data_IF_251037496957
#
_entry.id   IF_251037496957
#
_cell.length_a   1.000
_cell.length_b   1.000
_cell.length_c   1.000
_cell.angle_alpha   90.00
_cell.angle_beta   90.00
_cell.angle_gamma   90.00
#
_symmetry.space_group_name_H-M   'P 1'
#
loop_
_entity.id
_entity.type
_entity.pdbx_description
1 polymer ?
#
# COMPACT_ATOMS: atom_id res chain seq x y z
N UNK A 1 -1.57 17.34 -69.57
CA UNK A 1 -0.78 17.57 -68.97
C UNK A 1 -1.77 18.89 -68.33
N UNK A 2 -2.03 18.41 -66.58
CA UNK A 2 -2.03 19.92 -66.16
C UNK A 2 -3.59 20.30 -66.10
N UNK A 3 -4.55 20.70 -65.62
CA UNK A 3 -4.41 21.46 -64.28
C UNK A 3 -5.87 21.26 -63.74
N UNK A 4 -6.55 21.52 -62.85
CA UNK A 4 -6.38 21.62 -61.76
C UNK A 4 -7.76 21.40 -60.70
N UNK A 5 -7.04 20.12 -60.14
CA UNK A 5 -7.50 19.62 -58.66
C UNK A 5 -8.22 20.95 -57.52
N UNK A 6 -9.07 20.94 -56.90
CA UNK A 6 -9.07 21.43 -55.70
C UNK A 6 -10.32 22.92 -56.03
N UNK A 7 -11.83 22.27 -56.02
CA UNK A 7 -12.53 23.14 -55.28
C UNK A 7 -13.54 22.84 -53.99
N UNK A 8 -13.64 23.04 -53.15
CA UNK A 8 -14.42 22.68 -52.11
C UNK A 8 -15.51 21.95 -51.60
N UNK A 9 -15.35 21.09 -50.74
CA UNK A 9 -16.46 20.48 -49.68
C UNK A 9 -16.29 20.94 -49.07
N UNK A 10 -17.24 22.13 -48.47
CA UNK A 10 -17.31 22.20 -47.07
C UNK A 10 -18.48 21.40 -46.21
N UNK A 11 -17.61 21.32 -45.07
CA UNK A 11 -18.57 21.68 -43.73
C UNK A 11 -19.40 20.25 -43.60
N UNK A 12 -18.86 19.17 -42.70
CA UNK A 12 -19.47 18.34 -41.72
C UNK A 12 -18.31 18.40 -40.46
N UNK A 13 -18.26 19.76 -39.64
CA UNK A 13 -18.30 19.50 -38.29
C UNK A 13 -18.79 18.60 -37.60
N UNK A 14 -18.96 17.31 -37.06
CA UNK A 14 -19.24 16.49 -36.17
C UNK A 14 -18.36 15.97 -35.05
N UNK A 15 -18.78 16.98 -34.07
CA UNK A 15 -18.35 16.51 -32.72
C UNK A 15 -18.93 15.18 -32.33
N UNK A 16 -17.70 14.38 -32.37
CA UNK A 16 -17.82 13.14 -31.48
C UNK A 16 -16.48 13.55 -30.76
N UNK A 17 -17.35 14.48 -29.50
CA UNK A 17 -16.77 14.75 -28.33
C UNK A 17 -16.15 13.38 -27.28
N UNK A 18 -15.68 13.14 -27.11
CA UNK A 18 -14.79 12.05 -26.18
C UNK A 18 -15.72 11.89 -25.22
N UNK A 19 -16.22 10.51 -25.53
CA UNK A 19 -16.30 9.73 -23.95
C UNK A 19 -14.74 8.90 -23.67
N UNK A 20 -13.54 9.68 -23.41
CA UNK A 20 -12.53 9.29 -22.98
C UNK A 20 -13.03 8.83 -21.78
N UNK A 21 -13.24 7.38 -21.34
CA UNK A 21 -13.40 6.79 -20.20
C UNK A 21 -12.50 7.50 -19.15
N UNK A 22 -12.97 7.82 -18.18
CA UNK A 22 -12.10 8.24 -17.15
C UNK A 22 -11.30 7.02 -16.32
N UNK A 23 -10.41 6.81 -17.15
CA UNK A 23 -9.37 5.66 -16.00
C UNK A 23 -9.44 6.29 -14.76
N UNK A 24 -10.05 6.13 -14.08
CA UNK A 24 -10.17 6.27 -12.26
C UNK A 24 -8.64 6.90 -12.20
N UNK A 25 -7.90 7.34 -12.26
CA UNK A 25 -6.71 7.06 -11.91
C UNK A 25 -6.87 6.06 -10.02
N UNK A 26 -6.36 5.38 -10.79
CA UNK A 26 -5.29 4.40 -9.58
C UNK A 26 -4.46 5.41 -8.85
N UNK A 27 -5.00 6.51 -8.30
CA UNK A 27 -4.42 7.28 -7.70
C UNK A 27 -3.05 7.29 -6.86
N UNK A 28 -2.31 6.91 -7.44
CA UNK A 28 -0.62 7.42 -6.39
C UNK A 28 -0.52 6.67 -4.75
N UNK A 29 -0.91 5.31 -4.78
CA UNK A 29 -0.66 4.64 -3.81
C UNK A 29 0.99 4.28 -4.55
N UNK A 30 1.93 5.68 -4.57
CA UNK A 30 3.36 5.34 -4.79
C UNK A 30 3.94 4.97 -3.81
N UNK A 31 4.13 3.52 -4.74
CA UNK A 31 4.56 2.23 -3.93
C UNK A 31 4.73 2.44 -2.54
N UNK A 32 4.21 2.38 -1.06
CA UNK A 32 4.10 3.02 -0.15
C UNK A 32 4.65 1.78 0.31
N UNK A 33 5.70 1.87 0.98
CA UNK A 33 6.28 0.75 1.42
C UNK A 33 5.83 0.66 3.11
N UNK A 34 5.03 1.25 3.19
CA UNK A 34 4.78 1.46 5.30
C UNK A 34 2.96 1.51 5.25
N UNK A 35 2.79 0.04 4.16
CA UNK A 35 1.76 -0.11 4.21
C UNK A 35 1.59 -1.89 4.10
N UNK A 36 0.19 -2.36 4.96
CA UNK A 36 0.35 -3.83 4.75
C UNK A 36 -1.55 -4.13 4.72
N UNK A 37 -1.77 -4.77 3.89
CA UNK A 37 -3.13 -5.57 4.03
C UNK A 37 -3.54 -6.52 5.06
N UNK A 38 -3.94 -6.65 5.65
CA UNK A 38 -3.80 -7.64 6.72
C UNK A 38 -5.76 -8.26 6.57
N UNK A 39 -6.19 -9.93 6.92
CA UNK A 39 -7.03 -10.25 6.87
C UNK A 39 -8.25 -9.00 8.74
N UNK A 40 -9.32 -9.24 8.04
CA UNK A 40 -10.30 -8.04 8.99
C UNK A 40 -10.56 -9.59 9.45
N UNK A 41 -10.40 -10.26 10.21
CA UNK A 41 -11.01 -11.35 10.83
C UNK A 41 -11.61 -11.39 12.04
N UNK A 42 -10.69 -9.93 12.86
CA UNK A 42 -10.55 -9.97 14.06
C UNK A 42 -9.39 -10.69 14.84
N UNK A 43 -9.37 -10.14 16.34
CA UNK A 43 -8.23 -10.85 16.84
C UNK A 43 -7.96 -12.73 17.06
N UNK A 44 -8.96 -13.23 16.78
CA UNK A 44 -8.96 -14.58 16.97
C UNK A 44 -8.37 -14.91 15.17
N UNK A 45 -7.81 -14.37 14.05
CA UNK A 45 -7.82 -14.58 13.13
C UNK A 45 -6.39 -15.34 13.17
N UNK A 46 -6.61 -16.28 12.55
CA UNK A 46 -5.55 -17.26 12.04
C UNK A 46 -5.17 -17.25 10.33
N UNK A 47 -5.90 -16.86 9.63
CA UNK A 47 -5.23 -16.38 8.54
C UNK A 47 -3.87 -16.20 8.06
N UNK A 48 -3.57 -15.08 8.49
CA UNK A 48 -1.82 -15.01 8.76
C UNK A 48 -1.91 -14.24 7.18
N UNK A 49 -2.92 -13.98 6.51
CA UNK A 49 -2.82 -13.54 4.70
C UNK A 49 -2.46 -11.99 5.32
N UNK A 50 -1.26 -11.50 4.40
CA UNK A 50 -0.89 -10.16 4.58
C UNK A 50 -0.14 -9.72 2.96
N UNK A 51 -0.60 -8.50 2.32
CA UNK A 51 -0.43 -8.44 1.03
C UNK A 51 0.17 -6.59 1.35
N UNK A 52 0.79 -6.37 0.03
CA UNK A 52 1.27 -4.62 -0.31
C UNK A 52 -0.07 -4.53 -1.01
N UNK A 53 -0.66 -5.00 -1.86
CA UNK A 53 -1.97 -4.73 -2.36
C UNK A 53 -3.89 -5.09 -1.88
N UNK A 54 -4.35 -4.33 -2.04
CA UNK A 54 -5.78 -4.55 -1.57
C UNK A 54 -6.37 -5.57 -2.19
N UNK A 55 -7.18 -6.31 -1.15
CA UNK A 55 -7.43 -7.80 -1.82
C UNK A 55 -8.71 -8.99 -0.88
N UNK A 56 -9.20 -9.72 -0.74
CA UNK A 56 -9.22 -11.03 -0.21
C UNK A 56 -8.23 -11.95 0.30
N UNK A 57 -8.67 -12.25 1.67
CA UNK A 57 -8.13 -13.20 2.57
C UNK A 57 -8.55 -14.84 1.93
N UNK A 58 -7.89 -15.68 2.31
CA UNK A 58 -8.04 -17.29 1.87
C UNK A 58 -9.48 -17.33 2.88
N UNK A 59 -9.92 -16.70 3.35
CA UNK A 59 -11.00 -16.91 4.13
C UNK A 59 -12.00 -16.29 4.13
N UNK A 60 -12.15 -15.94 2.81
CA UNK A 60 -13.01 -14.48 1.73
C UNK A 60 -13.40 -13.70 2.68
N UNK A 61 -12.59 -12.95 3.95
CA UNK A 61 -13.02 -11.77 4.23
C UNK A 61 -12.19 -10.33 3.37
N UNK A 62 -12.26 -9.20 3.71
CA UNK A 62 -11.64 -8.30 2.64
C UNK A 62 -10.57 -7.65 3.51
N UNK A 63 -8.78 -7.84 2.59
CA UNK A 63 -7.82 -7.55 3.64
C UNK A 63 -8.21 -6.02 4.04
N UNK A 64 -7.59 -5.68 5.09
CA UNK A 64 -8.10 -4.18 5.76
C UNK A 64 -6.82 -3.87 5.88
N UNK A 65 -6.59 -2.03 5.36
CA UNK A 65 -5.22 -1.56 5.32
C UNK A 65 -4.75 -1.35 6.72
N UNK A 66 -3.76 -1.28 6.71
CA UNK A 66 -2.88 -1.04 8.39
C UNK A 66 -1.52 -0.04 7.80
N UNK A 67 -1.42 1.05 8.67
CA UNK A 67 -0.04 1.70 8.18
C UNK A 67 0.87 1.25 9.42
N UNK A 68 1.98 0.88 8.90
CA UNK A 68 3.65 0.32 9.48
C UNK A 68 3.85 1.17 10.59
N UNK A 69 3.60 1.15 12.06
CA UNK A 69 4.27 2.08 12.63
C UNK A 69 5.81 1.73 12.99
N UNK A 70 6.20 0.62 13.08
CA UNK A 70 7.35 -0.51 13.54
C UNK A 70 7.32 -1.51 13.28
N UNK A 71 8.84 -2.03 12.75
CA UNK A 71 8.46 -3.49 13.03
C UNK A 71 9.90 -4.07 14.04
N UNK A 72 9.17 -4.95 14.59
CA UNK A 72 9.91 -5.61 15.86
C UNK A 72 10.28 -6.91 15.64
N UNK A 73 11.49 -7.40 15.69
CA UNK A 73 11.76 -8.62 15.30
C UNK A 73 11.50 -8.98 13.86
N UNK A 74 10.74 -9.89 13.68
CA UNK A 74 9.65 -10.51 12.78
C UNK A 74 8.47 -9.72 12.27
N UNK A 75 7.95 -8.97 13.57
CA UNK A 75 6.40 -8.36 13.73
C UNK A 75 6.68 -7.40 13.13
N UNK A 76 5.34 -7.08 12.36
CA UNK A 76 5.15 -5.77 11.75
C UNK A 76 4.18 -5.07 13.20
N UNK A 77 4.09 -3.72 13.69
CA UNK A 77 3.14 -3.22 14.05
C UNK A 77 1.93 -2.40 13.20
N UNK A 78 1.30 -2.27 13.15
CA UNK A 78 -0.22 -2.03 12.24
C UNK A 78 -0.98 -1.12 13.12
N UNK A 79 -1.32 0.64 12.80
CA UNK A 79 -1.96 1.37 13.44
C UNK A 79 -3.15 1.19 11.85
N UNK A 80 -4.12 0.26 12.48
CA UNK A 80 -5.58 0.07 11.39
C UNK A 80 -6.32 1.61 11.43
N UNK A 81 -5.93 2.49 11.87
CA UNK A 81 -7.10 3.99 11.46
C UNK A 81 -7.23 4.24 9.97
N UNK A 82 -8.11 5.36 10.05
CA UNK A 82 -8.61 5.66 8.99
C UNK A 82 -7.26 5.60 7.73
N UNK A 83 -7.42 5.00 6.31
CA UNK A 83 -6.81 5.17 5.36
C UNK A 83 -6.07 6.55 5.18
N UNK A 84 -4.51 5.94 4.91
CA UNK A 84 -3.90 7.57 4.70
C UNK A 84 -3.25 8.02 5.96
N UNK A 85 -3.85 7.53 6.95
CA UNK A 85 -3.05 8.04 8.37
C UNK A 85 -1.34 8.66 8.40
N UNK A 86 -0.68 8.44 8.95
CA UNK A 86 0.80 8.89 9.74
C UNK A 86 0.61 9.01 11.12
N UNK A 87 0.25 8.20 11.26
CA UNK A 87 0.13 7.85 13.21
C UNK A 87 1.07 7.78 13.24
N UNK A 88 2.10 7.51 14.57
CA UNK A 88 2.68 6.77 14.75
C UNK A 88 2.43 6.29 16.18
N UNK A 89 3.48 5.49 16.97
CA UNK A 89 3.03 4.50 18.35
C UNK A 89 2.63 5.80 19.44
N UNK A 90 1.88 5.60 20.25
CA UNK A 90 1.72 6.34 21.22
C UNK A 90 2.98 6.43 22.26
N UNK A 91 3.41 7.89 22.31
CA UNK A 91 4.29 7.91 23.66
C UNK A 91 4.18 7.72 25.16
N UNK A 92 3.34 7.38 25.02
CA UNK A 92 3.01 6.78 26.32
C UNK A 92 2.65 5.57 26.69
N UNK A 93 2.02 4.55 25.64
CA UNK A 93 1.86 3.44 25.62
C UNK A 93 1.58 2.65 24.47
N UNK A 94 3.03 2.03 24.04
CA UNK A 94 3.79 1.10 23.21
C UNK A 94 2.69 0.16 22.86
N UNK A 95 1.55 -0.22 22.77
CA UNK A 95 0.21 -1.28 22.52
C UNK A 95 -0.60 -0.27 21.64
N UNK A 96 -0.43 1.34 21.86
CA UNK A 96 -1.46 1.96 21.08
C UNK A 96 -1.17 3.01 19.89
N UNK A 97 -1.60 2.86 18.86
CA UNK A 97 -1.39 4.27 18.00
C UNK A 97 -2.24 5.75 18.26
N UNK A 98 -1.35 6.45 18.25
CA UNK A 98 -1.39 8.00 18.46
C UNK A 98 -2.48 8.43 18.15
N UNK A 99 -3.76 7.67 17.83
CA UNK A 99 -4.97 8.28 17.34
C UNK A 99 -5.73 7.40 18.29
N UNK A 100 -5.48 6.59 19.33
CA UNK A 100 -5.54 6.12 20.30
C UNK A 100 -6.45 4.71 20.52
N UNK A 101 -6.19 4.02 19.08
CA UNK A 101 -6.45 2.84 18.85
C UNK A 101 -5.32 1.18 19.26
N UNK A 102 -5.90 0.42 19.70
CA UNK A 102 -4.63 -0.44 19.30
C UNK A 102 -3.98 -0.57 18.27
N UNK A 103 -2.64 -1.14 18.35
CA UNK A 103 -1.88 -1.58 17.55
C UNK A 103 -2.11 -3.30 16.97
N UNK A 104 -2.08 -3.77 15.61
CA UNK A 104 -2.21 -4.52 15.44
C UNK A 104 -0.92 -5.44 15.09
N UNK A 105 -0.40 -6.82 15.71
CA UNK A 105 0.68 -7.04 15.22
C UNK A 105 0.63 -8.42 14.59
N UNK A 106 1.55 -8.08 13.64
CA UNK A 106 1.22 -9.24 12.44
C UNK A 106 2.60 -10.03 11.93
N UNK A 107 2.85 -11.07 12.13
CA UNK A 107 4.02 -12.15 12.01
C UNK A 107 4.19 -11.95 10.37
N UNK A 108 5.40 -11.40 10.00
CA UNK A 108 5.90 -11.17 8.50
C UNK A 108 6.64 -12.48 8.18
N UNK A 109 6.64 -13.46 9.41
CA UNK A 109 7.65 -14.81 8.76
C UNK A 109 6.98 -15.91 7.69
N UNK A 110 7.93 -16.13 6.66
CA UNK A 110 6.94 -17.53 5.54
C UNK A 110 6.15 -16.47 4.48
N UNK A 111 6.17 -15.04 4.87
CA UNK A 111 5.32 -14.39 4.03
C UNK A 111 6.07 -13.75 2.47
N UNK A 112 7.03 -13.97 2.81
CA UNK A 112 8.67 -13.39 1.78
C UNK A 112 8.12 -11.95 1.20
N UNK A 113 8.09 -11.57 3.14
CA UNK A 113 7.89 -9.79 3.04
C UNK A 113 9.99 -9.37 3.52
N UNK A 114 10.37 -8.48 3.03
CA UNK A 114 11.06 -7.70 3.26
C UNK A 114 10.97 -6.72 3.75
N UNK A 115 11.52 -6.20 5.07
CA UNK A 115 11.75 -4.78 5.90
C UNK A 115 12.85 -4.42 6.20
N UNK A 116 12.87 -3.35 6.67
CA UNK A 116 14.10 -2.21 7.46
C UNK A 116 14.37 -3.19 8.73
N UNK A 117 14.85 -3.96 9.04
CA UNK A 117 15.88 -4.05 10.20
C UNK A 117 17.10 -3.42 10.85
N UNK A 118 16.77 -1.97 10.98
CA UNK A 118 17.97 -1.20 10.67
C UNK A 118 17.71 -0.97 12.95
N UNK A 119 17.04 -1.75 13.36
CA UNK A 119 17.09 -1.40 15.27
C UNK A 119 15.61 -0.82 15.59
N UNK A 120 15.53 -1.05 16.87
CA UNK A 120 14.42 -0.54 17.30
C UNK A 120 14.37 1.20 17.54
N UNK A 121 15.31 1.88 17.18
CA UNK A 121 14.92 3.45 16.51
C UNK A 121 14.66 3.57 15.21
N UNK A 122 14.54 2.65 14.43
CA UNK A 122 14.63 3.06 12.95
C UNK A 122 12.84 3.39 12.72
N UNK A 123 12.91 4.37 12.61
CA UNK A 123 11.25 4.82 12.12
C UNK A 123 11.21 4.81 10.41
N UNK A 124 12.09 3.84 10.00
CA UNK A 124 11.52 4.03 8.16
C UNK A 124 10.87 3.18 7.62
N UNK A 125 10.18 2.21 8.61
CA UNK A 125 8.62 1.81 8.36
C UNK A 125 8.63 1.03 7.05
N UNK A 126 9.50 0.62 6.18
CA UNK A 126 9.60 -0.05 4.98
C UNK A 126 9.73 -1.58 5.01
N UNK A 127 8.42 -1.96 4.35
CA UNK A 127 8.37 -3.13 4.45
C UNK A 127 7.85 -3.37 2.63
N UNK A 128 8.39 -4.76 2.04
CA UNK A 128 8.49 -4.76 0.85
C UNK A 128 7.92 -6.03 0.38
N UNK A 129 7.17 -6.66 -1.19
CA UNK A 129 7.39 -7.93 -1.20
C UNK A 129 8.01 -8.10 -2.80
N UNK A 130 9.60 -7.75 -2.14
CA UNK A 130 10.90 -8.06 -2.64
C UNK A 130 12.63 -7.67 -2.05
N UNK A 131 13.45 -7.81 -2.24
CA UNK A 131 14.95 -7.43 -1.74
C UNK A 131 14.54 -5.88 -2.44
N UNK A 132 15.62 -5.03 -1.24
CA UNK A 132 15.82 -3.66 -1.76
C UNK A 132 16.46 -2.98 -0.76
N UNK A 133 16.15 -1.75 -0.59
CA UNK A 133 16.77 -1.07 0.68
C UNK A 133 15.85 0.12 1.10
N UNK A 134 15.93 0.10 2.59
CA UNK A 134 15.04 1.22 3.00
C UNK A 134 15.39 2.61 2.66
N UNK A 135 14.76 3.64 2.93
CA UNK A 135 14.64 4.83 3.05
C UNK A 135 15.58 5.35 3.35
N UNK A 136 16.38 4.56 4.89
CA UNK A 136 17.47 4.64 5.02
C UNK A 136 19.02 4.38 4.43
N UNK A 137 18.80 3.58 3.22
CA UNK A 137 19.78 3.53 2.47
C UNK A 137 20.38 1.61 3.33
N UNK A 138 20.20 1.72 4.07
CA UNK A 138 20.79 0.08 4.05
C UNK A 138 19.29 -1.22 3.35
N UNK A 139 20.52 -2.45 3.45
CA UNK A 139 19.71 -3.41 2.94
C UNK A 139 18.17 -3.98 3.29
N UNK A 140 16.97 -4.55 2.79
CA UNK A 140 16.06 -5.05 3.92
C UNK A 140 16.09 -6.36 4.26
N UNK A 141 15.95 -7.12 4.78
CA UNK A 141 16.35 -8.18 5.78
C UNK A 141 14.76 -9.30 5.39
N UNK A 142 14.77 -10.41 4.42
CA UNK A 142 13.69 -10.99 4.41
C UNK A 142 13.06 -11.53 5.70
N UNK A 143 11.75 -11.93 5.48
CA UNK A 143 11.06 -12.67 6.64
C UNK A 143 11.12 -14.11 6.82
N UNK A 144 11.87 -14.50 7.34
CA UNK A 144 12.22 -16.13 7.20
C UNK A 144 11.83 -16.74 8.51
#
# INVERSE_FOLDING_TARGET
>A
MKLTRFIAIIGVFLLAAGCAGMKMSEGDAAARNDVLYTCNCGPECKCNSISKVPGKCTCGMDLKWGHVVKVEGDEALLCQCKEGCKCAIDPKDSTKCACGGDLKRVNLKGTGMSFCNCGGSCMCNTVMDKDGQCKCGMKLKQAN
#
